data_IF_479620524630
#
_entry.id   IF_479620524630
#
_cell.length_a   1.000
_cell.length_b   1.000
_cell.length_c   1.000
_cell.angle_alpha   90.00
_cell.angle_beta   90.00
_cell.angle_gamma   90.00
#
_symmetry.space_group_name_H-M   'P 1'
#
loop_
_entity.id
_entity.type
_entity.pdbx_description
1 polymer ?
#
# COMPACT_ATOMS: atom_id res chain seq x y z
N UNK A 1 -13.24 34.47 -8.68
CA UNK A 1 -12.11 33.76 -7.96
C UNK A 1 -12.70 32.40 -7.23
N UNK A 2 -13.85 32.66 -6.45
CA UNK A 2 -14.26 31.06 -5.60
C UNK A 2 -15.44 30.08 -7.15
N UNK A 3 -15.70 30.98 -7.92
CA UNK A 3 -16.32 29.76 -9.04
C UNK A 3 -15.74 29.38 -9.94
N UNK A 4 -14.34 29.55 -9.63
CA UNK A 4 -13.39 29.40 -10.55
C UNK A 4 -12.14 27.51 -9.95
N UNK A 5 -12.51 27.86 -9.30
CA UNK A 5 -12.28 26.86 -7.71
C UNK A 5 -13.51 25.67 -7.36
N UNK A 6 -14.45 26.08 -7.79
CA UNK A 6 -15.73 25.37 -7.92
C UNK A 6 -16.01 24.74 -9.00
N UNK A 7 -15.95 25.09 -9.98
CA UNK A 7 -16.21 24.48 -11.36
C UNK A 7 -14.66 23.77 -11.62
N UNK A 8 -13.74 23.88 -11.32
CA UNK A 8 -12.50 23.44 -11.41
C UNK A 8 -12.81 21.93 -10.86
N UNK A 9 -13.20 21.87 -9.56
CA UNK A 9 -13.26 20.78 -8.17
C UNK A 9 -14.43 19.64 -8.75
N UNK A 10 -15.69 20.89 -9.39
CA UNK A 10 -17.02 19.87 -9.90
C UNK A 10 -15.97 19.03 -11.23
N UNK A 11 -15.41 19.80 -12.28
CA UNK A 11 -14.57 19.21 -12.98
C UNK A 11 -13.68 18.13 -12.86
N UNK A 12 -12.89 18.30 -12.11
CA UNK A 12 -11.90 17.13 -11.37
C UNK A 12 -12.45 16.02 -10.90
N UNK A 13 -13.78 16.26 -10.07
CA UNK A 13 -13.86 14.71 -9.45
C UNK A 13 -15.44 14.25 -10.24
N UNK A 14 -15.72 14.76 -11.28
CA UNK A 14 -16.58 14.58 -12.44
C UNK A 14 -16.28 13.27 -12.79
N UNK A 15 -17.17 11.75 -12.13
CA UNK A 15 -17.06 10.95 -12.44
C UNK A 15 -18.47 10.56 -13.55
N UNK A 16 -18.07 10.04 -15.20
CA UNK A 16 -19.15 9.60 -15.54
C UNK A 16 -19.90 8.43 -15.02
N UNK A 17 -21.01 8.52 -15.03
CA UNK A 17 -22.13 7.49 -14.68
C UNK A 17 -21.35 5.98 -14.72
N UNK A 18 -21.56 5.76 -13.69
CA UNK A 18 -21.25 4.42 -13.63
C UNK A 18 -21.97 3.14 -14.83
N UNK A 19 -21.13 2.09 -15.41
CA UNK A 19 -21.54 1.28 -16.15
C UNK A 19 -21.10 0.27 -15.62
N UNK A 20 -22.24 -0.92 -15.01
CA UNK A 20 -22.01 -1.84 -14.18
C UNK A 20 -21.54 -3.34 -15.78
N UNK A 21 -22.00 -2.97 -16.70
CA UNK A 21 -21.83 -3.59 -18.26
C UNK A 21 -20.15 -3.62 -18.50
N UNK A 22 -19.70 -2.22 -18.61
CA UNK A 22 -18.32 -1.98 -18.62
C UNK A 22 -17.25 -2.70 -17.29
N UNK A 23 -17.58 -2.45 -16.41
CA UNK A 23 -16.93 -3.16 -15.31
C UNK A 23 -16.90 -4.87 -15.38
N UNK A 24 -18.03 -5.57 -16.05
CA UNK A 24 -17.91 -6.82 -16.51
C UNK A 24 -17.46 -7.01 -17.28
N UNK A 25 -17.75 -6.68 -18.24
CA UNK A 25 -16.76 -7.04 -19.72
C UNK A 25 -15.35 -6.57 -19.29
N UNK A 26 -14.73 -5.87 -18.54
CA UNK A 26 -13.48 -5.97 -18.39
C UNK A 26 -13.09 -6.61 -17.72
N UNK A 27 -13.46 -6.95 -16.59
CA UNK A 27 -13.35 -7.99 -15.34
C UNK A 27 -13.43 -9.24 -16.50
N UNK A 28 -14.28 -9.69 -16.93
CA UNK A 28 -14.32 -10.55 -18.17
C UNK A 28 -13.02 -10.64 -19.42
N UNK A 29 -12.71 -10.11 -19.25
CA UNK A 29 -10.92 -9.69 -20.38
C UNK A 29 -10.02 -9.93 -19.97
N UNK A 30 -10.19 -9.77 -18.28
CA UNK A 30 -8.46 -10.45 -17.47
C UNK A 30 -8.90 -11.44 -17.39
N UNK A 31 -7.56 -12.17 -17.98
CA UNK A 31 -6.78 -13.06 -17.09
C UNK A 31 -5.99 -13.26 -16.04
N UNK A 32 -6.90 -14.04 -15.04
CA UNK A 32 -6.29 -13.35 -13.63
C UNK A 32 -4.71 -14.80 -13.72
N UNK A 33 -3.90 -14.39 -13.27
CA UNK A 33 -2.78 -15.35 -13.31
C UNK A 33 -3.20 -16.11 -12.58
N UNK A 34 -2.79 -17.67 -12.55
CA UNK A 34 -3.23 -18.56 -11.54
C UNK A 34 -2.22 -18.88 -10.54
N UNK A 35 -2.55 -18.79 -9.42
CA UNK A 35 -1.08 -18.83 -8.12
C UNK A 35 -0.55 -20.60 -7.93
N UNK A 36 -0.15 -21.00 -8.15
CA UNK A 36 0.82 -22.33 -8.28
C UNK A 36 0.90 -22.56 -6.25
N UNK A 37 0.90 -23.81 -5.86
CA UNK A 37 0.57 -23.77 -4.44
C UNK A 37 2.20 -23.37 -3.66
N UNK A 38 3.15 -23.40 -4.39
CA UNK A 38 4.17 -23.12 -3.66
C UNK A 38 3.92 -21.62 -3.54
N UNK A 39 3.46 -20.81 -4.56
CA UNK A 39 3.29 -18.86 -4.26
C UNK A 39 2.51 -18.73 -3.53
N UNK A 40 0.92 -19.67 -3.12
CA UNK A 40 -0.10 -19.67 -1.93
C UNK A 40 0.36 -19.83 -0.75
N UNK A 41 1.79 -20.89 -0.47
CA UNK A 41 2.46 -21.16 0.79
C UNK A 41 3.32 -19.88 1.30
N UNK A 42 3.92 -19.25 -0.17
CA UNK A 42 4.79 -18.41 0.50
C UNK A 42 4.15 -16.67 0.71
N UNK A 43 2.99 -16.91 0.10
CA UNK A 43 1.77 -15.33 0.66
C UNK A 43 1.16 -16.03 2.00
N UNK A 44 1.41 -16.96 2.27
CA UNK A 44 0.43 -17.14 3.61
C UNK A 44 1.74 -17.45 4.97
N UNK A 45 2.41 -17.15 3.75
CA UNK A 45 4.10 -17.17 5.02
C UNK A 45 4.02 -16.00 5.67
N UNK A 46 4.76 -16.00 6.83
CA UNK A 46 4.79 -14.71 8.23
C UNK A 46 5.61 -14.03 7.47
N UNK A 47 5.21 -12.61 7.53
CA UNK A 47 6.57 -11.86 7.15
C UNK A 47 7.80 -11.99 7.75
N UNK A 48 8.84 -12.00 6.82
CA UNK A 48 10.65 -12.29 7.25
C UNK A 48 10.64 -10.66 7.64
N UNK A 49 12.19 -10.86 8.26
CA UNK A 49 12.87 -9.55 8.67
C UNK A 49 13.66 -8.68 6.99
N UNK A 50 13.89 -10.35 6.45
CA UNK A 50 14.78 -9.85 4.99
C UNK A 50 14.09 -9.00 4.08
N UNK A 51 12.49 -9.31 3.79
CA UNK A 51 11.09 -8.76 3.11
C UNK A 51 11.40 -7.61 3.60
N UNK A 52 10.79 -6.87 5.05
CA UNK A 52 11.13 -5.79 5.53
C UNK A 52 12.37 -4.92 5.09
N UNK A 53 13.57 -5.54 5.38
CA UNK A 53 14.70 -5.09 5.16
C UNK A 53 14.85 -4.56 3.89
N UNK A 54 14.42 -5.31 2.63
CA UNK A 54 14.65 -5.36 1.34
C UNK A 54 13.83 -3.90 0.97
N UNK A 55 12.63 -4.21 1.49
CA UNK A 55 11.43 -2.75 0.92
C UNK A 55 12.73 -1.60 1.54
N UNK A 56 12.96 -1.37 2.94
CA UNK A 56 13.62 -0.19 3.37
C UNK A 56 14.31 0.48 2.40
N UNK A 57 15.45 -0.48 1.39
CA UNK A 57 16.37 -0.53 0.69
C UNK A 57 16.12 0.05 -0.38
N UNK A 58 14.91 -0.67 -1.23
CA UNK A 58 14.29 -0.17 -1.91
C UNK A 58 13.20 1.10 -2.34
N UNK A 59 13.32 2.02 -1.06
CA UNK A 59 12.18 3.06 -0.97
C UNK A 59 12.95 4.06 -1.98
N UNK A 60 12.14 4.51 -2.96
CA UNK A 60 12.42 5.40 -3.79
C UNK A 60 12.91 6.73 -2.97
N UNK A 61 13.70 7.75 -3.77
CA UNK A 61 14.36 8.60 -3.12
C UNK A 61 13.31 9.73 -3.50
N UNK A 62 13.14 11.02 -3.11
CA UNK A 62 12.63 12.10 -2.89
C UNK A 62 10.89 12.00 -3.35
N UNK A 63 10.28 10.98 -2.38
CA UNK A 63 8.92 11.19 -2.45
C UNK A 63 8.63 11.94 -0.88
N UNK A 64 7.37 12.80 -0.92
CA UNK A 64 6.81 13.23 0.65
C UNK A 64 6.67 11.97 1.41
N UNK A 65 7.15 12.85 2.53
CA UNK A 65 6.56 11.36 3.29
C UNK A 65 5.49 10.73 4.15
N UNK A 66 5.77 9.71 4.72
CA UNK A 66 4.25 9.27 5.04
C UNK A 66 3.20 9.93 5.92
N UNK A 67 2.21 9.64 5.56
CA UNK A 67 1.17 9.42 7.11
C UNK A 67 1.94 10.13 8.55
N UNK A 68 2.58 9.46 8.88
CA UNK A 68 3.64 8.88 10.01
C UNK A 68 5.14 10.31 10.05
N UNK A 69 4.80 11.03 8.82
CA UNK A 69 5.78 12.58 8.97
C UNK A 69 7.10 11.31 8.93
N UNK A 70 7.98 10.83 8.70
CA UNK A 70 8.87 10.02 8.67
C UNK A 70 9.95 9.88 7.49
N UNK A 71 10.79 10.25 7.25
CA UNK A 71 11.20 10.39 5.74
C UNK A 71 11.75 9.20 5.66
N UNK A 72 12.35 8.62 4.14
CA UNK A 72 12.73 7.38 3.79
C UNK A 72 14.27 7.42 4.21
N UNK A 73 15.06 8.40 4.41
CA UNK A 73 16.47 8.46 5.64
C UNK A 73 16.22 7.59 6.57
N UNK A 74 15.32 8.09 7.18
CA UNK A 74 15.27 7.58 8.75
C UNK A 74 15.14 6.07 8.70
N UNK A 75 14.61 5.22 7.72
CA UNK A 75 13.91 3.91 7.17
C UNK A 75 15.35 3.26 6.92
N UNK A 76 16.20 4.00 6.02
CA UNK A 76 17.07 3.45 5.47
C UNK A 76 18.39 3.65 6.52
N UNK A 77 19.10 4.71 7.19
CA UNK A 77 19.61 4.80 7.91
C UNK A 77 19.86 3.50 9.20
N UNK A 78 18.01 3.27 9.87
CA UNK A 78 18.07 2.37 10.53
C UNK A 78 17.54 1.09 10.53
N UNK A 79 17.61 0.22 8.82
CA UNK A 79 17.24 -0.40 8.42
C UNK A 79 17.48 -1.68 9.05
N UNK A 80 18.27 -1.83 10.27
CA UNK A 80 19.04 -2.84 11.06
C UNK A 80 18.66 -3.22 12.14
N UNK A 81 17.63 -1.99 12.86
CA UNK A 81 17.43 -1.68 13.91
C UNK A 81 15.75 -1.58 13.93
N UNK A 82 15.24 -1.25 12.69
CA UNK A 82 13.87 -0.60 12.41
C UNK A 82 12.95 -2.03 12.14
N UNK A 83 13.79 -3.03 11.33
CA UNK A 83 13.24 -3.77 10.73
C UNK A 83 12.96 -4.93 11.36
N UNK A 84 13.42 -5.75 12.38
CA UNK A 84 12.81 -6.37 13.61
C UNK A 84 11.55 -5.89 14.13
N UNK A 85 12.03 -4.49 14.71
CA UNK A 85 10.67 -4.01 15.04
C UNK A 85 9.22 -4.24 14.39
N UNK A 86 9.33 -3.68 13.05
CA UNK A 86 8.23 -3.50 11.99
C UNK A 86 7.97 -5.04 11.57
N UNK A 87 8.46 -6.04 11.43
CA UNK A 87 7.88 -7.53 10.93
C UNK A 87 7.59 -7.75 12.88
N UNK A 88 7.75 -7.82 13.71
CA UNK A 88 7.12 -7.82 14.79
C UNK A 88 5.99 -7.10 15.22
N UNK A 89 5.63 -5.88 14.61
CA UNK A 89 4.42 -4.83 14.62
C UNK A 89 2.88 -5.58 13.41
N UNK A 90 4.09 -6.18 12.38
CA UNK A 90 3.01 -6.43 11.35
C UNK A 90 2.98 -7.66 11.56
N UNK A 91 3.46 -8.95 12.14
CA UNK A 91 2.95 -9.85 12.30
C UNK A 91 2.00 -9.89 13.68
N UNK A 92 1.78 -9.38 14.72
CA UNK A 92 1.11 -8.78 15.53
C UNK A 92 -0.35 -8.62 15.42
N UNK A 93 -0.48 -7.66 13.84
CA UNK A 93 -1.47 -6.80 13.35
C UNK A 93 -2.25 -8.02 12.37
N UNK A 94 -1.54 -8.55 12.22
CA UNK A 94 -2.22 -9.53 11.11
C UNK A 94 -2.40 -10.90 12.19
N UNK A 95 -1.75 -11.28 12.85
CA UNK A 95 -2.51 -12.39 14.05
C UNK A 95 -3.61 -11.53 15.00
N UNK A 96 -3.94 -10.38 15.44
CA UNK A 96 -4.35 -9.83 16.56
C UNK A 96 -5.42 -9.29 15.80
N UNK A 97 -5.39 -9.22 14.32
CA UNK A 97 -6.93 -8.23 13.58
C UNK A 97 -6.80 -6.97 14.07
N UNK A 98 -5.76 -6.68 14.90
CA UNK A 98 -6.01 -5.00 15.53
C UNK A 98 -5.53 -4.32 14.42
N UNK A 99 -6.13 -2.40 14.60
CA UNK A 99 -5.91 -1.75 13.01
C UNK A 99 -4.63 -0.95 13.61
N UNK A 100 -3.92 -0.82 12.25
CA UNK A 100 -2.78 0.11 12.52
C UNK A 100 -2.97 1.21 13.37
N UNK A 101 -2.13 2.13 13.88
CA UNK A 101 -2.38 2.95 14.66
C UNK A 101 -2.86 3.92 13.06
N UNK A 102 -4.06 4.64 13.39
CA UNK A 102 -4.61 5.74 12.41
C UNK A 102 -3.84 7.05 12.68
N UNK A 103 -2.90 7.85 11.72
CA UNK A 103 -3.08 9.01 11.51
C UNK A 103 -3.73 9.81 12.33
N UNK A 104 -3.48 10.79 13.17
CA UNK A 104 -4.54 11.18 14.06
C UNK A 104 -4.65 12.74 13.44
#
# INVERSE_FOLDING_TARGET
MVNIFKEFDENLYFSPEYNSDNSTRFLKNIQFPLISQDQLSNLNSPVSIEEISNVIKNLKKKKSDGPDGLPQVFYKLLNTKISPFLTNLFIEILLSGNKLPTSS
#
